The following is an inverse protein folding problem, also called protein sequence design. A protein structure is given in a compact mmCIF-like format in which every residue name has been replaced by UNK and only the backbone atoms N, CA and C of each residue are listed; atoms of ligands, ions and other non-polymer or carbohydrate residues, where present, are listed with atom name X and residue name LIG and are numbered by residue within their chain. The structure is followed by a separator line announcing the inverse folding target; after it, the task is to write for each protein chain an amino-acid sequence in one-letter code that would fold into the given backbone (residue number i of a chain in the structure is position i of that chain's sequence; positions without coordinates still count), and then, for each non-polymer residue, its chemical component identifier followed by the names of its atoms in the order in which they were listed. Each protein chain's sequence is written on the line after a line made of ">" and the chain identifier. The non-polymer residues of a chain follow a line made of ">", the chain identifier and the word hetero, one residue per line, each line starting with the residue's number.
data_IF_824814796575
#
_entry.id   IF_824814796575
#
_cell.length_a   1.000
_cell.length_b   1.000
_cell.length_c   1.000
_cell.angle_alpha   90.00
_cell.angle_beta   90.00
_cell.angle_gamma   90.00
#
_symmetry.space_group_name_H-M   'P 1'
#
loop_
_entity.id
_entity.type
_entity.pdbx_description
1 polymer ?
#
# COMPACT_ATOMS: atom_id res chain seq x y z
N UNK A 1 -2.40 21.91 -23.33
CA UNK A 1 -3.12 21.02 -22.71
C UNK A 1 -2.35 20.66 -21.32
N UNK A 2 -2.84 20.53 -20.17
CA UNK A 2 -1.61 20.75 -19.44
C UNK A 2 -1.54 19.27 -18.61
N UNK A 3 0.04 19.03 -18.48
CA UNK A 3 0.00 17.80 -17.59
C UNK A 3 0.02 17.30 -15.91
N UNK A 4 -1.13 16.76 -15.81
CA UNK A 4 -1.17 16.40 -14.76
C UNK A 4 -1.10 14.77 -14.15
N UNK A 5 0.41 14.72 -13.51
CA UNK A 5 1.32 13.71 -12.59
C UNK A 5 1.22 13.27 -11.48
N UNK A 6 1.19 12.55 -10.74
CA UNK A 6 0.73 12.54 -9.08
C UNK A 6 2.95 11.75 -9.18
N UNK A 7 3.83 11.52 -10.27
CA UNK A 7 5.07 11.61 -10.30
C UNK A 7 5.52 13.48 -10.28
N UNK A 8 6.75 13.03 -9.73
CA UNK A 8 7.71 14.71 -10.07
C UNK A 8 9.12 14.22 -10.02
N UNK A 9 9.94 15.31 -10.90
CA UNK A 9 10.66 15.67 -11.55
C UNK A 9 11.53 17.21 -11.47
N UNK A 10 12.57 17.10 -11.33
CA UNK A 10 13.35 18.47 -11.66
C UNK A 10 12.23 20.22 -12.25
N UNK A 11 11.47 20.85 -11.78
CA UNK A 11 10.74 21.93 -12.29
C UNK A 11 9.33 21.29 -12.65
N UNK A 12 8.84 20.19 -12.00
CA UNK A 12 7.52 19.60 -11.97
C UNK A 12 7.49 18.93 -10.24
N UNK A 13 6.93 19.95 -9.42
CA UNK A 13 7.22 19.46 -8.16
C UNK A 13 5.40 19.50 -7.93
N UNK A 14 5.03 21.31 -8.20
CA UNK A 14 3.99 21.59 -7.57
C UNK A 14 2.37 20.58 -8.13
N UNK A 15 2.37 20.26 -8.87
CA UNK A 15 0.64 19.17 -9.03
C UNK A 15 1.17 17.73 -8.14
N UNK A 16 2.40 16.99 -8.31
CA UNK A 16 2.80 16.12 -7.69
C UNK A 16 2.58 16.16 -5.74
N UNK A 17 3.08 17.35 -5.40
CA UNK A 17 2.78 17.81 -4.31
C UNK A 17 1.22 18.30 -4.03
N UNK A 18 0.52 18.48 -4.57
CA UNK A 18 -0.79 19.20 -4.62
C UNK A 18 -1.61 17.77 -4.47
N UNK A 19 -1.73 16.60 -5.31
CA UNK A 19 -2.24 15.16 -5.10
C UNK A 19 -1.47 14.66 -4.17
N UNK A 20 -0.56 14.67 -3.78
CA UNK A 20 -0.10 14.07 -1.78
C UNK A 20 -0.93 14.75 -1.06
N UNK A 21 -1.24 15.80 -1.19
CA UNK A 21 -2.17 17.03 -0.23
C UNK A 21 -3.91 15.95 -0.51
N UNK A 22 -4.23 15.97 -1.46
CA UNK A 22 -5.04 14.62 -1.45
C UNK A 22 -5.47 13.66 -0.90
N UNK A 23 -4.08 12.96 -0.55
CA UNK A 23 -3.97 11.64 -0.25
C UNK A 23 -3.97 11.64 1.10
N UNK A 24 -3.62 12.84 1.99
CA UNK A 24 -3.75 13.23 3.57
C UNK A 24 -5.07 13.20 3.80
N UNK A 25 -6.49 12.97 3.23
CA UNK A 25 -7.68 13.23 3.49
C UNK A 25 -7.85 11.55 4.06
N UNK A 26 -7.57 10.62 3.07
CA UNK A 26 -7.50 9.32 3.37
C UNK A 26 -6.78 8.69 4.71
N UNK A 27 -5.60 9.49 5.17
CA UNK A 27 -5.27 9.13 6.47
C UNK A 27 -5.84 10.30 7.25
N UNK A 28 -5.61 11.15 7.53
CA UNK A 28 -6.84 11.84 8.24
C UNK A 28 -8.20 11.12 8.87
N UNK A 29 -8.94 10.82 7.53
CA UNK A 29 -10.80 10.01 7.74
C UNK A 29 -10.12 8.56 8.33
N UNK A 30 -9.10 8.07 7.94
CA UNK A 30 -9.28 6.35 8.90
C UNK A 30 -8.61 6.77 10.26
N UNK A 31 -8.04 7.55 10.65
CA UNK A 31 -7.22 8.05 12.06
C UNK A 31 -8.45 8.22 12.53
N UNK A 32 -9.65 8.92 11.88
CA UNK A 32 -10.18 9.76 12.83
C UNK A 32 -11.15 8.60 13.29
N UNK A 33 -11.53 7.85 12.09
CA UNK A 33 -12.78 6.74 12.61
C UNK A 33 -11.70 5.29 13.50
N UNK A 34 -10.24 5.25 13.73
CA UNK A 34 -9.96 4.28 14.32
C UNK A 34 -10.33 5.11 16.35
N UNK A 35 -10.35 3.61 16.88
CA UNK A 35 -10.58 4.12 18.45
C UNK A 35 -8.88 4.27 18.75
N UNK A 36 -8.00 3.41 18.26
CA UNK A 36 -6.84 3.50 18.80
C UNK A 36 -5.44 4.19 17.71
N UNK A 37 -4.71 4.47 17.39
CA UNK A 37 -4.07 4.55 16.17
C UNK A 37 -3.30 3.46 15.72
N UNK A 38 -2.82 3.31 14.33
CA UNK A 38 -1.45 2.03 14.36
C UNK A 38 -0.90 1.69 14.98
N UNK A 39 -0.34 0.87 15.21
CA UNK A 39 1.28 1.15 15.30
C UNK A 39 1.96 0.26 14.46
N UNK A 40 1.44 -0.23 12.90
CA UNK A 40 2.63 -0.43 12.26
C UNK A 40 1.62 0.34 11.20
N UNK A 41 2.05 0.52 10.32
CA UNK A 41 1.45 0.78 8.60
C UNK A 41 2.14 0.07 7.53
N UNK A 42 1.79 -0.53 6.65
CA UNK A 42 2.24 -1.59 5.52
C UNK A 42 1.72 -0.86 4.30
N UNK A 43 2.25 -0.33 3.63
CA UNK A 43 1.56 0.58 1.97
C UNK A 43 2.18 0.02 1.03
N UNK A 44 1.41 0.08 0.15
CA UNK A 44 2.06 -0.10 -1.56
C UNK A 44 2.77 0.94 -2.38
N UNK A 45 3.76 0.94 -2.68
CA UNK A 45 4.11 2.53 -3.51
C UNK A 45 4.36 2.10 -5.01
N UNK A 46 4.21 2.82 -5.74
CA UNK A 46 4.99 3.06 -7.24
C UNK A 46 5.93 4.01 -7.44
N UNK A 47 6.32 5.32 -7.57
CA UNK A 47 6.53 6.06 -7.48
C UNK A 47 6.64 6.84 -6.20
N UNK A 48 5.47 6.80 -5.36
CA UNK A 48 5.61 6.77 -3.91
C UNK A 48 4.81 7.50 -3.12
N UNK A 49 4.01 8.17 -3.95
CA UNK A 49 3.41 9.78 -3.59
C UNK A 49 2.05 9.52 -2.26
N UNK A 50 1.26 8.43 -2.46
CA UNK A 50 0.64 7.93 -1.84
C UNK A 50 0.87 7.66 -0.31
N UNK A 51 1.92 6.64 -0.51
CA UNK A 51 2.92 6.20 0.64
C UNK A 51 3.75 7.63 1.53
N UNK A 52 3.93 8.54 0.83
CA UNK A 52 4.67 9.54 1.19
C UNK A 52 3.61 10.63 1.77
N UNK A 53 2.47 10.73 1.43
CA UNK A 53 0.98 11.18 2.09
C UNK A 53 0.90 10.73 3.41
N UNK A 54 0.50 9.73 3.26
CA UNK A 54 0.33 8.78 4.63
C UNK A 54 1.43 9.15 5.51
N UNK A 55 2.69 8.78 5.20
CA UNK A 55 3.66 8.68 5.91
C UNK A 55 3.86 10.21 6.91
N UNK A 56 3.71 11.25 6.13
CA UNK A 56 3.88 12.17 6.44
C UNK A 56 3.01 12.91 7.22
N UNK A 57 1.69 12.71 6.66
CA UNK A 57 0.70 13.15 7.62
C UNK A 57 0.73 12.39 8.96
N UNK A 58 1.08 11.31 9.05
CA UNK A 58 0.96 10.79 10.56
C UNK A 58 2.08 11.37 11.14
N UNK A 59 3.34 10.94 11.04
CA UNK A 59 4.74 11.81 11.51
C UNK A 59 4.17 13.15 12.16
N UNK A 60 3.69 13.68 11.45
CA UNK A 60 3.44 15.17 11.88
C UNK A 60 2.07 15.04 13.01
N UNK A 61 0.85 14.40 12.63
CA UNK A 61 0.30 14.35 13.70
C UNK A 61 0.46 13.66 14.82
N UNK A 62 1.06 12.60 14.93
CA UNK A 62 1.38 11.50 16.03
C UNK A 62 2.85 11.58 16.70
N UNK A 63 3.64 12.32 16.29
CA UNK A 63 5.09 12.70 16.41
C UNK A 63 6.05 11.65 16.93
N UNK A 64 6.35 11.68 18.35
CA UNK A 64 7.08 10.04 18.59
C UNK A 64 6.49 8.75 18.61
N UNK A 65 5.18 9.08 18.53
CA UNK A 65 3.55 7.96 18.57
C UNK A 65 3.31 7.33 17.74
N UNK A 66 4.39 7.84 15.96
CA UNK A 66 3.74 7.61 14.96
C UNK A 66 3.87 5.65 15.02
N UNK A 67 3.16 5.69 13.96
CA UNK A 67 3.65 4.21 13.60
C UNK A 67 4.65 3.42 12.84
N UNK A 68 5.24 2.20 13.12
CA UNK A 68 6.30 1.58 12.62
C UNK A 68 5.86 1.84 10.61
N UNK A 69 6.31 2.20 9.73
CA UNK A 69 5.90 2.79 8.57
C UNK A 69 6.62 1.64 7.74
N UNK A 70 6.18 0.70 6.93
CA UNK A 70 6.63 -0.27 5.86
C UNK A 70 6.11 -0.08 4.73
N UNK A 71 7.53 0.39 4.00
CA UNK A 71 6.80 0.75 2.11
C UNK A 71 7.16 -0.71 1.50
N UNK A 72 6.23 -0.85 0.82
CA UNK A 72 5.90 -2.18 -0.14
C UNK A 72 5.92 -2.23 -1.33
N UNK A 73 6.99 -2.76 -2.35
CA UNK A 73 7.08 -2.46 -3.54
C UNK A 73 7.02 -4.03 -4.70
N UNK A 74 6.89 -3.91 -5.74
CA UNK A 74 6.74 -4.95 -6.69
C UNK A 74 8.52 -5.84 -6.62
N UNK A 75 8.72 -6.38 -6.42
CA UNK A 75 10.11 -6.92 -6.88
C UNK A 75 10.70 -6.42 -8.23
N UNK A 76 9.79 -6.54 -9.17
CA UNK A 76 10.64 -6.06 -10.32
C UNK A 76 10.25 -4.82 -10.80
N UNK A 77 9.84 -4.00 -9.99
CA UNK A 77 9.95 -2.44 -10.01
C UNK A 77 10.15 -1.56 -8.71
N UNK A 78 11.51 -2.23 -7.76
CA UNK A 78 11.22 -1.68 -6.64
C UNK A 78 12.05 -0.40 -6.78
N UNK A 79 11.93 0.37 -7.69
CA UNK A 79 12.55 1.89 -7.43
C UNK A 79 13.13 2.68 -5.63
N UNK A 80 11.79 3.02 -5.08
CA UNK A 80 12.40 3.73 -3.61
C UNK A 80 12.92 2.20 -2.78
N UNK A 81 13.47 1.54 -2.78
CA UNK A 81 14.00 0.45 -2.20
C UNK A 81 15.80 0.28 -2.44
N UNK A 82 15.43 0.44 -4.30
CA UNK A 82 17.02 0.86 -4.40
C UNK A 82 17.36 2.20 -4.38
N UNK A 83 16.51 3.28 -3.98
CA UNK A 83 16.99 4.73 -3.72
C UNK A 83 17.19 4.77 -2.48
N UNK A 84 16.91 3.91 -1.24
CA UNK A 84 17.44 3.64 -0.40
C UNK A 84 18.48 3.44 0.23
N UNK A 85 18.91 2.65 -0.75
CA UNK A 85 20.06 1.75 -0.72
C UNK A 85 21.05 2.94 -1.18
N UNK A 86 21.15 3.56 -2.31
CA UNK A 86 22.04 3.98 -2.59
C UNK A 86 22.28 5.14 -2.16
N UNK A 87 20.84 5.73 -0.68
CA UNK A 87 21.01 7.15 -0.50
C UNK A 87 20.55 7.70 -0.95
N UNK A 88 20.05 8.12 -2.55
CA UNK A 88 19.96 9.19 -3.26
C UNK A 88 18.60 8.75 -4.20
N UNK A 89 17.54 8.98 -5.16
CA UNK A 89 16.89 8.76 -5.98
C UNK A 89 17.83 8.16 -7.26
N UNK A 90 17.02 7.03 -7.40
CA UNK A 90 17.77 6.37 -8.17
C UNK A 90 16.56 5.83 -9.48
N UNK A 91 17.00 5.69 -10.74
CA UNK A 91 16.17 4.94 -11.66
C UNK A 91 16.68 3.99 -12.27
N UNK A 92 15.93 2.65 -12.07
CA UNK A 92 16.05 2.01 -12.24
C UNK A 92 15.71 1.04 -13.60
N UNK A 93 16.56 -0.52 -14.29
CA UNK A 93 16.04 -0.54 -15.45
C UNK A 93 14.93 -1.20 -15.44
N UNK A 94 14.05 -0.88 -16.45
CA UNK A 94 13.29 -1.81 -17.25
C UNK A 94 13.31 -3.38 -17.18
N UNK A 95 12.57 -4.01 -16.23
CA UNK A 95 12.80 -5.69 -16.43
C UNK A 95 11.49 -6.13 -16.98
N UNK A 96 11.08 -7.49 -16.65
CA UNK A 96 9.93 -8.00 -16.84
C UNK A 96 8.78 -7.30 -16.45
N UNK A 97 7.56 -7.64 -16.89
CA UNK A 97 6.55 -6.56 -16.23
C UNK A 97 5.62 -7.50 -15.01
N UNK A 98 4.61 -6.75 -14.04
CA UNK A 98 4.87 -7.42 -13.35
C UNK A 98 3.16 -7.25 -13.09
N UNK A 99 2.43 -8.47 -12.67
CA UNK A 99 1.23 -8.13 -12.56
C UNK A 99 0.57 -6.87 -11.52
N UNK A 100 0.92 -6.01 -10.69
CA UNK A 100 0.86 -4.80 -9.90
C UNK A 100 0.93 -3.99 -11.16
N UNK A 101 0.40 -3.92 -12.10
CA UNK A 101 0.68 -2.71 -12.92
C UNK A 101 0.47 -1.73 -12.79
N UNK A 102 -0.25 -1.18 -11.52
CA UNK A 102 -0.20 0.45 -11.33
C UNK A 102 1.05 0.61 -10.10
N UNK A 103 1.75 0.04 -10.20
CA UNK A 103 2.95 0.04 -9.07
C UNK A 103 4.23 -0.37 -9.79
N UNK A 104 4.08 -0.45 -11.08
CA UNK A 104 5.35 -0.85 -12.11
C UNK A 104 6.07 0.69 -12.20
N UNK A 105 6.62 0.95 -11.67
CA UNK A 105 7.28 2.28 -11.41
C UNK A 105 8.95 1.98 -11.11
N UNK A 106 9.32 2.98 -12.32
CA UNK A 106 11.21 2.68 -12.24
C UNK A 106 11.68 3.82 -11.88
N UNK A 107 11.14 4.92 -11.28
CA UNK A 107 11.75 5.94 -10.73
C UNK A 107 11.00 6.68 -9.43
N UNK A 108 11.42 6.88 -8.60
CA UNK A 108 10.73 7.64 -7.51
C UNK A 108 10.28 9.06 -7.97
N UNK A 109 8.89 9.33 -6.93
CA UNK A 109 9.00 10.60 -7.64
C UNK A 109 9.92 11.32 -6.37
N UNK A 110 10.57 12.72 -6.96
CA UNK A 110 11.07 13.49 -5.93
C UNK A 110 10.58 13.69 -4.48
N UNK A 111 9.68 14.58 -4.61
CA UNK A 111 8.68 15.29 -3.81
C UNK A 111 8.77 13.37 -2.69
N UNK A 112 8.16 12.28 -3.29
CA UNK A 112 7.52 11.41 -2.22
C UNK A 112 8.67 10.87 -1.42
N UNK A 113 10.34 10.62 -2.46
CA UNK A 113 11.30 10.51 -1.97
C UNK A 113 11.70 11.34 -0.33
N UNK A 114 11.64 12.85 -0.51
CA UNK A 114 12.42 13.26 0.53
C UNK A 114 11.41 13.46 1.35
N UNK A 115 9.82 12.64 1.71
CA UNK A 115 9.65 12.12 2.85
C UNK A 115 9.46 10.90 3.20
N UNK A 116 9.77 10.10 2.22
CA UNK A 116 10.14 8.80 2.70
C UNK A 116 11.03 8.58 3.36
N UNK A 117 12.31 8.59 2.55
CA UNK A 117 13.88 8.71 3.50
C UNK A 117 13.48 9.13 4.87
N UNK A 118 13.05 9.49 5.51
CA UNK A 118 12.69 10.23 6.70
C UNK A 118 11.68 9.88 7.62
N UNK A 119 10.82 9.69 6.62
CA UNK A 119 9.85 9.26 7.80
C UNK A 119 9.48 7.55 7.73
N UNK A 120 9.53 6.79 6.72
CA UNK A 120 9.46 5.27 6.47
C UNK A 120 10.55 4.77 7.03
N UNK A 121 10.27 3.39 8.21
CA UNK A 121 11.71 2.81 8.61
C UNK A 121 12.05 1.54 8.06
N UNK A 122 10.97 1.32 6.92
CA UNK A 122 11.80 -0.37 5.90
C UNK A 122 11.09 0.22 4.83
N UNK A 123 11.62 -0.46 4.05
CA UNK A 123 11.04 -1.12 2.71
C UNK A 123 11.61 -2.60 2.42
N UNK A 124 10.72 -2.88 1.32
CA UNK A 124 10.52 -4.05 1.21
C UNK A 124 9.67 -4.74 -0.36
N UNK A 125 9.84 -5.69 -0.42
CA UNK A 125 9.22 -6.27 -1.64
C UNK A 125 8.45 -7.55 -1.43
N UNK A 126 7.64 -7.89 -2.80
CA UNK A 126 6.69 -8.73 -2.42
C UNK A 126 7.12 -9.19 -4.38
N UNK A 127 6.56 -10.39 -4.59
CA UNK A 127 6.44 -11.18 -5.75
C UNK A 127 4.86 -10.89 -6.37
N UNK A 128 5.23 -11.23 -7.53
CA UNK A 128 3.62 -11.58 -7.92
C UNK A 128 2.18 -12.03 -7.48
N UNK A 129 3.35 -13.49 -7.22
CA UNK A 129 2.90 -14.84 -6.20
C UNK A 129 1.71 -14.00 -4.94
N UNK A 130 2.46 -12.91 -4.07
CA UNK A 130 2.19 -12.92 -2.68
C UNK A 130 0.70 -11.82 -3.68
N UNK A 131 1.06 -10.79 -4.52
CA UNK A 131 -0.36 -10.49 -4.98
C UNK A 131 -1.51 -10.87 -4.69
N UNK A 132 -1.53 -12.22 -5.89
CA UNK A 132 -2.19 -12.93 -6.07
C UNK A 132 -3.00 -13.53 -4.76
N UNK A 133 -2.21 -14.18 -4.13
CA UNK A 133 -2.15 -14.78 -2.95
C UNK A 133 -3.39 -13.66 -1.79
N UNK A 134 -3.09 -12.59 -1.79
CA UNK A 134 -3.38 -11.51 -1.04
C UNK A 134 -5.03 -11.40 -1.97
N UNK A 135 -5.06 -11.32 -3.29
CA UNK A 135 -6.30 -11.18 -3.83
C UNK A 135 -7.38 -12.29 -3.60
N UNK A 136 -6.87 -13.58 -3.27
CA UNK A 136 -7.46 -14.84 -3.30
C UNK A 136 -8.32 -14.83 -2.07
N UNK A 137 -7.33 -14.09 -0.74
CA UNK A 137 -7.84 -14.38 0.45
C UNK A 137 -8.53 -13.54 1.25
N UNK A 138 -8.72 -12.14 0.52
CA UNK A 138 -9.62 -11.02 0.57
C UNK A 138 -11.08 -11.60 -0.24
N UNK A 139 -10.99 -12.18 -1.13
CA UNK A 139 -12.20 -12.81 -1.90
C UNK A 139 -12.79 -14.00 -1.36
N UNK A 140 -11.90 -14.26 -0.40
CA UNK A 140 -12.63 -15.82 0.44
C UNK A 140 -12.16 -15.91 1.36
N UNK A 141 -12.45 -14.87 2.78
CA UNK A 141 -12.39 -14.80 3.96
C UNK A 141 -12.90 -15.62 4.89
N UNK A 142 -11.96 -16.05 5.69
CA UNK A 142 -12.35 -16.82 6.91
C UNK A 142 -12.55 -16.20 7.90
N UNK A 143 -13.47 -16.72 9.02
CA UNK A 143 -13.69 -16.56 10.34
C UNK A 143 -14.80 -15.46 10.67
N UNK A 144 -16.15 -15.62 9.16
CA UNK A 144 -16.74 -14.23 8.85
C UNK A 144 -16.21 -13.12 9.23
N UNK A 145 -15.25 -12.75 8.53
CA UNK A 145 -14.95 -11.31 7.81
C UNK A 145 -15.80 -11.03 6.64
N UNK A 146 -15.63 -9.94 6.12
CA UNK A 146 -16.31 -9.99 4.72
C UNK A 146 -15.53 -9.74 3.73
N UNK A 147 -15.85 -10.69 2.71
CA UNK A 147 -15.12 -10.33 1.47
C UNK A 147 -14.91 -8.98 0.23
N UNK A 148 -13.68 -8.58 0.24
CA UNK A 148 -13.17 -7.47 -0.21
C UNK A 148 -12.47 -8.01 -1.60
N UNK A 149 -13.27 -7.23 -2.60
CA UNK A 149 -12.65 -7.32 -4.01
C UNK A 149 -11.25 -6.08 -3.50
N UNK A 150 -10.16 -6.78 -3.93
CA UNK A 150 -8.74 -5.89 -3.90
C UNK A 150 -8.02 -6.55 -5.57
N UNK A 151 -7.95 -5.57 -6.45
CA UNK A 151 -7.09 -5.90 -7.31
C UNK A 151 -5.72 -6.06 -7.16
N UNK A 152 -4.95 -6.36 -7.85
CA UNK A 152 -3.54 -6.93 -7.87
C UNK A 152 -2.58 -6.20 -7.03
N UNK A 153 -2.56 -4.70 -7.79
CA UNK A 153 -1.89 -3.33 -6.60
C UNK A 153 -2.92 -3.04 -5.36
N UNK A 154 -3.66 -3.25 -5.16
CA UNK A 154 -4.79 -2.73 -3.86
C UNK A 154 -4.13 -3.50 -2.56
N UNK A 155 -4.05 -4.96 -2.82
CA UNK A 155 -3.60 -5.74 -1.50
C UNK A 155 -2.01 -5.90 -1.06
N UNK A 156 -1.01 -5.15 -1.79
CA UNK A 156 0.10 -5.44 -1.82
C UNK A 156 1.03 -4.93 -0.18
N UNK A 157 0.38 -4.11 0.64
CA UNK A 157 0.46 -3.55 1.77
C UNK A 157 -0.15 -4.67 2.75
N UNK A 158 -0.63 -5.49 2.36
CA UNK A 158 -1.23 -6.82 3.03
C UNK A 158 -0.72 -7.78 2.79
N UNK A 159 0.15 -8.43 1.74
CA UNK A 159 0.87 -9.24 1.04
C UNK A 159 1.90 -9.28 1.69
N UNK A 160 2.89 -7.76 2.12
CA UNK A 160 3.88 -7.20 2.64
C UNK A 160 3.98 -7.40 3.98
N UNK A 161 2.77 -7.31 4.58
CA UNK A 161 2.39 -7.50 6.45
C UNK A 161 2.02 -8.87 6.60
N UNK A 162 1.79 -9.81 5.78
CA UNK A 162 1.61 -11.57 6.17
C UNK A 162 3.20 -11.95 5.45
N UNK A 163 4.36 -11.69 4.68
CA UNK A 163 5.22 -11.96 4.45
C UNK A 163 6.20 -11.55 6.03
N UNK A 164 6.48 -10.12 6.44
CA UNK A 164 6.71 -10.22 7.54
C UNK A 164 6.43 -10.90 9.08
N UNK A 165 5.07 -11.72 9.16
CA UNK A 165 4.55 -11.68 9.71
C UNK A 165 4.59 -13.60 9.70
N UNK A 166 4.73 -13.92 8.71
CA UNK A 166 5.72 -15.17 8.65
C UNK A 166 7.37 -15.55 8.76
N UNK A 167 7.78 -14.42 9.26
CA UNK A 167 9.69 -14.42 9.09
C UNK A 167 9.68 -14.12 10.58
N UNK A 168 9.97 -14.72 10.96
CA UNK A 168 10.43 -14.30 12.98
C UNK A 168 11.71 -13.43 13.15
N UNK A 169 12.20 -13.27 12.06
CA UNK A 169 13.75 -12.13 12.25
C UNK A 169 12.96 -10.75 11.99
N UNK A 170 12.05 -11.02 10.76
CA UNK A 170 11.56 -9.66 10.14
C UNK A 170 10.63 -9.05 11.51
N UNK A 171 10.13 -10.36 11.50
CA UNK A 171 8.71 -9.63 12.81
C UNK A 171 9.49 -9.48 14.34
N UNK A 172 10.26 -9.63 14.46
CA UNK A 172 11.03 -9.56 15.78
C UNK A 172 12.09 -7.64 15.29
N UNK A 173 12.47 -7.94 14.24
CA UNK A 173 13.03 -6.40 13.67
C UNK A 173 12.19 -4.68 14.00
N UNK A 174 10.94 -5.44 13.26
CA UNK A 174 9.46 -4.61 13.44
C UNK A 174 8.90 -4.67 14.14
N UNK A 175 9.55 -5.09 15.54
CA UNK A 175 7.90 -5.64 16.54
C UNK A 175 7.09 -5.67 16.27
N UNK A 176 6.38 -6.63 15.60
CA UNK A 176 5.47 -6.81 15.32
C UNK A 176 5.30 -8.13 16.10
N UNK A 177 3.72 -8.16 16.76
CA UNK A 177 3.60 -9.30 17.87
C UNK A 177 1.66 -9.12 17.62
N UNK A 178 1.28 -9.74 18.56
CA UNK A 178 -0.16 -10.12 18.83
C UNK A 178 -1.28 -8.73 19.21
N UNK A 179 -0.29 -7.98 20.07
CA UNK A 179 -0.74 -6.81 20.23
C UNK A 179 -1.08 -5.28 19.31
N UNK A 180 0.20 -6.04 17.99
CA UNK A 180 -0.17 -4.73 16.36
C UNK A 180 -1.13 -4.33 15.99
N UNK A 181 -1.09 -3.25 16.22
CA UNK A 181 -2.72 -2.76 15.27
C UNK A 181 -2.13 -2.32 13.72
N UNK A 182 -2.33 -3.19 12.49
CA UNK A 182 -1.83 -2.64 11.52
C UNK A 182 -2.99 -1.84 10.40
N UNK A 183 -2.04 -1.16 10.18
CA UNK A 183 -2.97 -0.37 8.81
C UNK A 183 -2.66 -0.17 7.86
N UNK A 184 -3.55 -0.85 6.83
CA UNK A 184 -3.41 -1.48 5.24
C UNK A 184 -4.47 -0.68 4.65
N UNK A 185 -4.31 -0.05 3.44
CA UNK A 185 -5.26 0.49 2.06
C UNK A 185 -5.65 0.09 1.40
N UNK A 186 -6.63 -0.81 0.74
CA UNK A 186 -7.00 -1.41 -0.41
C UNK A 186 -7.09 -0.32 -1.64
N UNK A 187 -5.83 -0.21 -2.37
CA UNK A 187 -6.15 0.97 -3.08
C UNK A 187 -6.64 0.73 -4.55
N UNK A 188 -6.80 -0.56 -4.88
CA UNK A 188 -7.63 -0.56 -6.24
C UNK A 188 -8.56 -2.00 -6.11
N UNK A 189 -9.76 -1.85 -6.79
CA UNK A 189 -10.69 -3.31 -6.93
C UNK A 189 -10.36 -3.75 -8.06
N UNK A 190 -11.21 -4.30 -8.58
CA UNK A 190 -10.60 -5.03 -10.31
C UNK A 190 -10.73 -4.56 -11.39
N UNK A 191 -10.31 -3.35 -11.59
CA UNK A 191 -10.32 -2.36 -12.40
C UNK A 191 -9.89 -3.09 -14.05
N UNK A 192 -9.67 -4.24 -14.11
CA UNK A 192 -9.63 -4.92 -15.13
C UNK A 192 -10.67 -6.42 -14.71
N UNK A 193 -11.80 -6.23 -14.39
CA UNK A 193 -12.36 -7.86 -14.71
C UNK A 193 -12.18 -8.81 -14.75
N UNK A 194 -12.01 -8.91 -16.05
CA UNK A 194 -11.42 -10.19 -17.08
C UNK A 194 -9.74 -10.45 -16.45
N UNK A 195 -8.95 -9.94 -16.22
CA UNK A 195 -7.85 -10.22 -15.26
C UNK A 195 -7.97 -10.32 -13.67
N UNK A 196 -9.02 -9.83 -13.25
CA UNK A 196 -9.28 -10.36 -11.76
C UNK A 196 -9.67 -11.52 -11.44
N UNK A 197 -10.65 -12.13 -12.58
CA UNK A 197 -11.24 -13.54 -12.92
C UNK A 197 -10.33 -14.66 -13.12
N UNK A 198 -9.45 -14.29 -13.80
CA UNK A 198 -8.42 -15.21 -14.21
C UNK A 198 -7.45 -15.17 -13.42
N UNK A 199 -7.12 -14.56 -12.58
CA UNK A 199 -6.21 -14.26 -10.92
C UNK A 199 -6.66 -15.00 -9.86
N UNK A 200 -7.95 -14.26 -10.04
CA UNK A 200 -9.00 -14.93 -8.37
C UNK A 200 -9.62 -16.26 -8.99
N UNK A 201 -9.94 -16.48 -9.75
CA UNK A 201 -11.08 -17.41 -10.23
C UNK A 201 -12.31 -17.24 -9.80
N UNK A 202 -13.19 -16.29 -9.48
CA UNK A 202 -14.35 -15.57 -9.10
C UNK A 202 -14.78 -14.45 -9.82
N UNK A 203 -15.75 -13.78 -10.08
CA UNK A 203 -16.40 -12.57 -11.17
C UNK A 203 -16.26 -11.34 -9.59
N UNK A 204 -16.26 -9.98 -9.73
CA UNK A 204 -16.01 -9.23 -8.76
C UNK A 204 -17.51 -9.02 -7.89
N UNK A 205 -18.34 -9.52 -8.74
CA UNK A 205 -20.04 -9.49 -8.37
C UNK A 205 -20.41 -10.75 -7.49
N UNK A 206 -19.57 -12.06 -7.66
CA UNK A 206 -19.75 -12.75 -6.58
C UNK A 206 -18.94 -12.80 -5.30
N UNK A 207 -17.92 -11.72 -5.33
CA UNK A 207 -17.05 -11.87 -4.03
C UNK A 207 -18.11 -10.83 -3.57
N UNK A 208 -18.79 -9.72 -4.29
CA UNK A 208 -19.24 -9.09 -3.23
C UNK A 208 -21.00 -9.12 -2.76
N UNK A 209 -21.21 -10.37 -3.81
CA UNK A 209 -22.82 -11.10 -3.31
C UNK A 209 -22.24 -12.00 -1.76
N UNK A 210 -21.25 -12.76 -1.82
CA UNK A 210 -21.04 -13.39 -0.63
C UNK A 210 -20.56 -12.42 0.64
N UNK A 211 -21.91 -11.79 1.11
CA UNK A 211 -21.99 -10.31 2.67
C UNK A 211 -21.99 -12.03 3.45
N UNK A 212 -21.42 -11.89 4.61
CA UNK A 212 -21.43 -12.66 5.81
C UNK A 212 -22.94 -11.97 6.43
N UNK A 213 -23.83 -12.83 6.33
CA UNK A 213 -25.62 -12.84 6.78
C UNK A 213 -25.71 -11.76 8.05
N UNK A 214 -24.33 -11.16 8.80
CA UNK A 214 -25.04 -10.20 10.02
C UNK A 214 -24.29 -9.12 10.03
N UNK A 215 -24.25 -8.15 8.77
CA UNK A 215 -23.66 -6.91 8.73
C UNK A 215 -25.64 -6.07 8.81
N UNK A 216 -26.20 -5.99 10.45
CA UNK A 216 -26.99 -5.20 10.12
C UNK A 216 -26.43 -3.61 10.34
N UNK A 217 -26.48 -3.03 9.66
CA UNK A 217 -26.07 -1.78 9.66
C UNK A 217 -26.69 -0.54 10.68
N UNK A 218 -25.88 -0.40 11.80
CA UNK A 218 -26.47 0.24 12.68
C UNK A 218 -26.93 1.97 12.06
N UNK A 219 -28.15 2.30 11.36
CA UNK A 219 -28.19 3.23 11.27
C UNK A 219 -28.29 4.43 12.88
N UNK A 220 -27.43 5.09 12.37
CA UNK A 220 -27.21 6.39 13.28
C UNK A 220 -26.74 7.44 12.27
#
# INVERSE_FOLDING_TARGET
>A
MALVSDTSWPGYERIARLVMQGYTVLAHEALEAMVDPPTHVFIQAGVGGLAAAVAGYMAILLGANRPAFVVVEPSRAACLLESIRAGQPVKIDRGEATVMAMLECYAPSLVAWRVLSRAADAFMTIDDEDAVMVMNLLARPTGGDPAIVAGESGGVGLAGMLRVAADVNQRAALRLDADSRVFVVNTEGATDPGCYEELVGLTPNVVLSNKPANCKASSR
#
